data_IF_479084383298
#
_entry.id   IF_479084383298
#
_cell.length_a   1.000
_cell.length_b   1.000
_cell.length_c   1.000
_cell.angle_alpha   90.00
_cell.angle_beta   90.00
_cell.angle_gamma   90.00
#
_symmetry.space_group_name_H-M   'P 1'
#
loop_
_entity.id
_entity.type
_entity.pdbx_description
1 polymer ?
#
# COMPACT_ATOMS: atom_id res chain seq x y z
N UNK A 1 1.85 -21.36 17.14
CA UNK A 1 1.74 -22.15 15.70
C UNK A 1 2.07 -20.67 14.58
N UNK A 2 2.81 -21.93 13.78
CA UNK A 2 3.61 -21.47 12.70
C UNK A 2 2.32 -21.36 11.54
N UNK A 3 1.06 -20.62 11.00
CA UNK A 3 0.38 -20.33 10.28
C UNK A 3 0.94 -20.87 8.39
N UNK A 4 0.19 -21.43 8.06
CA UNK A 4 0.39 -21.61 5.85
C UNK A 4 0.01 -20.43 5.60
N UNK A 5 0.17 -19.68 5.07
CA UNK A 5 -0.45 -18.40 4.45
C UNK A 5 -0.99 -19.08 3.50
N UNK A 6 -0.91 -19.99 3.04
CA UNK A 6 -1.92 -20.35 1.53
C UNK A 6 -3.49 -21.39 2.71
N UNK A 7 -3.45 -21.42 3.34
CA UNK A 7 -4.84 -21.94 4.22
C UNK A 7 -5.75 -20.48 4.45
N UNK A 8 -5.43 -19.15 4.18
CA UNK A 8 -5.60 -18.02 4.52
C UNK A 8 -6.86 -18.00 3.43
N UNK A 9 -6.65 -18.35 2.20
CA UNK A 9 -7.90 -18.43 1.35
C UNK A 9 -9.00 -18.95 1.84
N UNK A 10 -9.25 -20.03 3.02
CA UNK A 10 -10.66 -20.54 3.55
C UNK A 10 -10.50 -19.65 4.95
N UNK A 11 -10.02 -18.75 5.25
CA UNK A 11 -10.07 -17.88 6.41
C UNK A 11 -10.00 -16.59 6.13
N UNK A 12 -10.38 -15.89 5.32
CA UNK A 12 -10.80 -14.51 4.73
C UNK A 12 -11.08 -13.57 5.73
N UNK A 13 -11.05 -13.86 6.74
CA UNK A 13 -11.37 -12.86 7.71
C UNK A 13 -9.78 -12.74 8.66
N UNK A 14 -9.51 -13.56 8.84
CA UNK A 14 -8.18 -13.45 9.40
C UNK A 14 -7.37 -13.55 8.85
N UNK A 15 -6.90 -13.16 6.99
CA UNK A 15 -6.26 -12.43 6.20
C UNK A 15 -6.63 -11.06 6.16
N UNK A 16 -8.17 -10.46 6.76
CA UNK A 16 -7.55 -9.02 6.64
C UNK A 16 -7.48 -8.32 8.19
N UNK A 17 -7.72 -9.32 9.54
CA UNK A 17 -6.76 -9.27 10.51
C UNK A 17 -4.98 -8.79 10.27
N UNK A 18 -4.38 -9.75 9.76
CA UNK A 18 -3.53 -9.80 9.41
C UNK A 18 -2.86 -8.53 8.62
N UNK A 19 -3.88 -8.21 7.40
CA UNK A 19 -3.38 -6.89 6.42
C UNK A 19 -3.70 -5.58 7.66
N UNK A 20 -4.51 -5.74 8.54
CA UNK A 20 -5.14 -4.73 9.18
C UNK A 20 -4.06 -4.53 10.30
N UNK A 21 -3.29 -5.47 10.87
CA UNK A 21 -2.13 -5.67 11.91
C UNK A 21 -1.08 -4.47 11.16
N UNK A 22 -0.61 -5.07 9.99
CA UNK A 22 0.31 -4.76 8.96
C UNK A 22 0.25 -3.23 9.07
N UNK A 23 -0.98 -2.56 8.09
CA UNK A 23 -1.38 -1.60 8.07
C UNK A 23 -1.27 -0.67 9.71
N UNK A 24 -1.90 -1.14 10.95
CA UNK A 24 -1.51 -0.28 12.12
C UNK A 24 -0.02 -0.02 12.24
N UNK A 25 0.96 -1.11 11.79
CA UNK A 25 2.36 -0.86 11.81
C UNK A 25 2.34 -0.12 11.32
N UNK A 26 2.72 0.22 9.96
CA UNK A 26 3.05 0.84 9.11
C UNK A 26 2.41 2.87 9.30
N UNK A 27 1.00 2.58 9.59
CA UNK A 27 0.66 3.61 9.93
C UNK A 27 1.29 4.64 11.07
N UNK A 28 1.54 3.79 12.23
CA UNK A 28 2.17 4.31 13.65
C UNK A 28 3.50 5.05 13.31
N UNK A 29 4.21 3.64 12.59
CA UNK A 29 5.32 3.88 12.13
C UNK A 29 5.78 5.37 11.58
N UNK A 30 4.94 5.87 10.37
CA UNK A 30 4.82 7.01 9.74
C UNK A 30 4.38 8.71 10.16
N UNK A 31 3.05 8.05 11.35
CA UNK A 31 2.83 8.98 12.19
C UNK A 31 3.38 9.35 12.97
N UNK A 32 4.48 8.59 13.99
CA UNK A 32 5.47 8.90 14.95
C UNK A 32 6.72 9.60 14.22
N UNK A 33 6.99 9.23 12.63
CA UNK A 33 8.23 10.05 11.88
C UNK A 33 7.45 11.16 10.89
N UNK A 34 6.22 11.94 11.24
CA UNK A 34 5.75 12.91 10.81
C UNK A 34 6.31 14.31 10.86
N UNK A 35 6.60 14.63 11.66
CA UNK A 35 7.52 15.61 12.39
C UNK A 35 8.63 15.87 11.33
N UNK A 36 9.31 14.81 11.56
CA UNK A 36 10.61 14.47 10.58
C UNK A 36 10.46 14.71 9.05
N UNK A 37 9.21 14.03 8.91
CA UNK A 37 9.05 14.05 7.43
C UNK A 37 9.02 15.09 7.05
N UNK A 38 8.23 16.15 7.51
CA UNK A 38 7.76 17.75 7.35
C UNK A 38 8.94 18.59 6.82
N UNK A 39 9.72 18.23 8.10
CA UNK A 39 11.34 18.66 8.02
C UNK A 39 11.80 18.98 6.64
N UNK A 40 12.22 17.15 5.91
CA UNK A 40 13.02 16.81 5.15
C UNK A 40 11.88 17.03 3.90
N UNK A 41 10.96 17.03 3.81
CA UNK A 41 9.89 17.45 2.74
C UNK A 41 10.02 18.79 2.05
N UNK A 42 10.25 19.47 3.63
CA UNK A 42 10.51 21.08 3.23
C UNK A 42 12.03 21.95 3.02
N UNK A 43 12.52 20.99 3.41
CA UNK A 43 14.25 21.23 3.39
C UNK A 43 14.93 20.72 2.05
N UNK A 44 14.83 19.79 1.87
CA UNK A 44 15.33 19.03 0.80
C UNK A 44 14.75 19.62 -0.80
N UNK A 45 15.88 19.53 -1.72
CA UNK A 45 15.51 20.11 -3.11
C UNK A 45 15.19 19.13 -4.07
N UNK A 46 15.53 17.50 -3.91
CA UNK A 46 15.60 16.85 -4.52
C UNK A 46 13.78 16.27 -5.08
N UNK A 47 13.37 15.19 -6.05
CA UNK A 47 12.09 15.12 -6.34
C UNK A 47 11.42 14.57 -4.95
N UNK A 48 10.51 15.14 -5.35
CA UNK A 48 9.61 14.53 -4.16
C UNK A 48 8.96 13.38 -3.83
N UNK A 49 9.31 12.37 -4.35
CA UNK A 49 9.29 10.81 -4.78
C UNK A 49 10.15 10.33 -3.94
N UNK A 50 11.73 10.70 -4.62
CA UNK A 50 12.68 10.07 -3.82
C UNK A 50 12.71 10.73 -2.60
N UNK A 51 12.00 11.72 -2.57
CA UNK A 51 12.14 12.28 -0.59
C UNK A 51 10.84 11.17 -0.11
N UNK A 52 10.04 10.97 -0.74
CA UNK A 52 9.17 9.71 -0.33
C UNK A 52 9.74 8.54 0.15
N UNK A 53 10.16 7.91 -0.40
CA UNK A 53 10.90 6.72 -0.42
C UNK A 53 11.63 6.75 0.59
N UNK A 54 12.90 7.86 1.07
CA UNK A 54 13.88 8.03 1.88
C UNK A 54 12.87 7.64 3.74
N UNK A 55 11.90 8.62 3.57
CA UNK A 55 10.91 8.91 4.59
C UNK A 55 10.64 8.08 4.96
N UNK A 56 9.75 6.90 4.39
CA UNK A 56 8.89 5.78 3.85
C UNK A 56 10.06 4.27 5.16
N UNK A 57 11.22 4.86 4.31
CA UNK A 57 12.33 3.46 4.83
C UNK A 57 12.50 3.55 6.00
N UNK A 58 13.25 5.28 6.26
CA UNK A 58 13.85 5.63 7.55
C UNK A 58 12.54 5.17 8.69
N UNK A 59 11.30 5.39 8.37
CA UNK A 59 10.26 5.88 9.51
C UNK A 59 10.06 4.21 9.90
N UNK A 60 9.99 3.32 8.50
CA UNK A 60 9.86 1.79 9.21
C UNK A 60 11.06 1.52 9.65
N UNK A 61 12.53 1.66 9.16
CA UNK A 61 13.37 0.91 10.14
C UNK A 61 13.80 1.61 11.40
N UNK A 62 13.50 2.82 11.68
CA UNK A 62 13.43 3.74 12.76
C UNK A 62 11.98 2.66 14.11
N UNK A 63 10.92 2.29 13.81
CA UNK A 63 10.22 1.69 14.81
C UNK A 63 10.50 0.18 14.58
N UNK A 64 11.42 -0.22 13.85
CA UNK A 64 11.51 -1.66 13.55
C UNK A 64 10.47 -3.10 12.88
N UNK A 65 11.17 -4.37 12.80
CA UNK A 65 10.23 -5.31 12.89
C UNK A 65 10.98 -6.63 12.98
N UNK A 66 10.31 -7.56 13.30
CA UNK A 66 10.73 -9.12 13.76
C UNK A 66 11.12 -9.61 12.03
N UNK A 67 12.37 -9.04 11.84
CA UNK A 67 12.69 -9.56 10.23
C UNK A 67 13.27 -10.90 10.17
N UNK A 68 12.66 -11.61 8.91
CA UNK A 68 13.70 -12.85 8.65
C UNK A 68 15.18 -12.13 7.27
N UNK A 69 16.18 -13.17 7.73
CA UNK A 69 16.90 -13.22 6.61
C UNK A 69 16.73 -13.58 5.56
N UNK A 70 15.68 -12.99 4.45
CA UNK A 70 15.48 -13.80 3.34
C UNK A 70 15.19 -12.74 2.50
N UNK A 71 16.04 -12.22 1.20
CA UNK A 71 15.57 -11.09 0.31
C UNK A 71 14.77 -11.33 0.10
N UNK A 72 13.45 -10.23 -0.10
CA UNK A 72 12.81 -10.26 -1.46
C UNK A 72 13.38 -9.25 -2.90
N UNK A 73 12.89 -10.12 -3.63
CA UNK A 73 13.11 -8.93 -5.16
C UNK A 73 12.03 -7.92 -5.77
N UNK A 74 12.44 -7.09 -6.73
CA UNK A 74 11.25 -6.36 -7.00
C UNK A 74 11.67 -4.52 -7.43
N UNK A 75 10.68 -3.93 -8.02
CA UNK A 75 11.01 -2.20 -8.24
C UNK A 75 10.46 -1.99 -7.10
N UNK A 76 9.68 -2.68 -5.79
CA UNK A 76 8.80 -1.72 -4.97
C UNK A 76 10.02 -1.12 -4.05
N UNK A 77 9.72 0.59 -3.43
CA UNK A 77 10.35 1.00 -2.56
C UNK A 77 11.19 0.71 -1.91
N UNK A 78 10.48 0.06 -0.39
CA UNK A 78 10.30 -0.99 1.02
C UNK A 78 10.08 -2.33 0.61
N UNK A 79 10.67 -3.15 0.69
CA UNK A 79 10.39 -5.04 0.91
C UNK A 79 11.09 -5.60 2.11
N UNK A 80 10.90 -6.15 2.90
CA UNK A 80 10.90 -6.90 4.55
C UNK A 80 10.01 -8.82 4.43
N UNK A 81 10.92 -9.33 4.18
CA UNK A 81 10.12 -10.37 5.06
C UNK A 81 10.35 -10.61 6.23
N UNK A 82 9.09 -10.87 6.95
CA UNK A 82 9.69 -10.66 8.42
C UNK A 82 8.16 -11.69 8.89
N UNK A 83 8.08 -11.40 9.90
CA UNK A 83 6.93 -12.31 10.99
C UNK A 83 5.81 -11.71 11.71
N UNK A 84 4.58 -12.03 10.87
CA UNK A 84 3.66 -11.20 11.98
C UNK A 84 3.25 -11.97 13.07
N UNK A 85 3.54 -11.74 14.07
CA UNK A 85 3.22 -12.60 15.20
C UNK A 85 1.18 -11.83 15.82
N UNK A 86 0.70 -12.86 15.58
CA UNK A 86 -0.71 -12.67 16.70
C UNK A 86 -0.77 -13.77 18.27
N UNK A 87 -1.25 -13.37 18.94
CA UNK A 87 -1.39 -14.28 20.30
C UNK A 87 -1.34 -15.80 19.99
N UNK A 88 -2.16 -16.40 19.17
CA UNK A 88 -2.32 -17.63 18.73
C UNK A 88 -1.55 -17.94 17.90
N UNK A 89 -0.88 -17.14 16.68
CA UNK A 89 0.04 -17.80 15.64
C UNK A 89 1.19 -16.98 15.48
N UNK A 90 1.96 -17.17 14.74
CA UNK A 90 3.22 -16.54 13.79
C UNK A 90 2.70 -16.77 11.91
N UNK A 91 2.76 -15.74 11.45
CA UNK A 91 2.65 -15.90 10.16
C UNK A 91 3.96 -15.10 9.48
N UNK A 92 4.78 -15.64 8.55
CA UNK A 92 5.68 -15.41 7.45
C UNK A 92 4.83 -14.64 6.44
N UNK A 93 5.68 -13.17 6.42
CA UNK A 93 4.82 -12.08 5.62
C UNK A 93 5.93 -11.55 4.50
N UNK A 94 5.31 -11.40 3.41
CA UNK A 94 6.47 -10.68 2.41
C UNK A 94 6.13 -9.28 2.31
N UNK A 95 6.37 -8.07 2.86
CA UNK A 95 5.87 -6.95 3.20
C UNK A 95 6.60 -5.51 1.91
N UNK A 96 5.54 -5.28 1.10
CA UNK A 96 6.31 -4.22 0.39
C UNK A 96 4.85 -3.02 0.45
N UNK A 97 6.05 -2.28 0.59
CA UNK A 97 5.18 -0.87 0.77
C UNK A 97 6.09 0.10 -0.02
N UNK A 98 5.03 0.89 -0.81
CA UNK A 98 5.46 1.68 -2.39
C UNK A 98 4.87 3.02 -1.68
N UNK A 99 5.48 3.89 -1.88
CA UNK A 99 5.61 5.54 -1.38
C UNK A 99 5.37 6.13 -2.66
N UNK A 100 4.43 7.17 -2.54
CA UNK A 100 4.28 8.21 -3.80
C UNK A 100 4.33 9.48 -3.21
N UNK A 101 4.57 10.09 -3.71
CA UNK A 101 4.38 11.71 -3.72
C UNK A 101 3.39 12.80 -4.83
N UNK A 102 2.35 12.97 -4.12
CA UNK A 102 1.46 13.39 -5.39
C UNK A 102 0.84 14.94 -4.68
N UNK A 103 1.06 16.06 -5.63
CA UNK A 103 -0.20 17.13 -5.05
C UNK A 103 -1.16 17.01 -4.77
N UNK A 104 -2.15 17.86 -3.70
CA UNK A 104 -3.18 17.53 -2.84
C UNK A 104 -4.31 17.26 -3.79
N UNK A 105 -4.43 18.06 -5.07
CA UNK A 105 -5.46 17.43 -6.00
C UNK A 105 -5.43 16.39 -6.48
N UNK A 106 -4.74 15.82 -6.51
CA UNK A 106 -4.13 14.15 -6.55
C UNK A 106 -4.59 12.85 -5.51
N UNK A 107 -4.88 13.57 -3.71
CA UNK A 107 -5.39 13.04 -2.91
C UNK A 107 -6.16 11.78 -2.93
N UNK A 108 -7.33 11.78 -3.58
CA UNK A 108 -8.26 10.78 -3.56
C UNK A 108 -7.67 9.38 -4.12
N UNK A 109 -7.01 8.96 -5.14
CA UNK A 109 -6.50 8.12 -5.86
C UNK A 109 -5.16 7.97 -5.55
N UNK A 110 -4.45 6.33 -5.42
CA UNK A 110 -3.23 5.99 -6.02
C UNK A 110 -2.87 5.26 -7.24
N UNK A 111 -1.48 5.44 -8.18
CA UNK A 111 -1.26 5.10 -9.70
C UNK A 111 -0.70 3.69 -9.03
N UNK A 112 -1.13 2.74 -9.63
CA UNK A 112 -1.01 1.52 -9.12
C UNK A 112 -0.33 1.12 -11.11
N UNK A 113 1.07 -0.23 -11.08
CA UNK A 113 1.24 -0.84 -11.89
C UNK A 113 0.52 -2.61 -11.61
N UNK A 114 0.78 -3.04 -12.36
CA UNK A 114 0.22 -5.00 -12.31
C UNK A 114 1.17 -5.25 -11.04
N UNK A 115 2.38 -4.92 -11.26
CA UNK A 115 3.87 -5.10 -10.37
C UNK A 115 3.60 -5.14 -9.14
N UNK A 116 2.40 -4.44 -8.74
CA UNK A 116 1.99 -4.23 -7.48
C UNK A 116 1.28 -4.90 -7.00
N UNK A 117 0.19 -5.40 -7.55
CA UNK A 117 -0.99 -6.00 -6.62
C UNK A 117 -1.14 -7.36 -7.40
N UNK A 118 -1.72 -8.32 -6.87
CA UNK A 118 -2.68 -9.95 -6.63
C UNK A 118 -3.12 -9.95 -7.20
N UNK A 119 -4.47 -9.09 -7.30
CA UNK A 119 -5.96 -9.13 -7.21
C UNK A 119 -5.76 -9.00 -8.95
N UNK A 120 -7.11 -9.38 -9.34
CA UNK A 120 -7.28 -9.26 -11.15
C UNK A 120 -8.00 -7.44 -10.58
N UNK A 121 -7.77 -6.71 -11.86
CA UNK A 121 -8.30 -5.70 -11.93
C UNK A 121 -9.98 -5.83 -12.78
N UNK A 122 -10.93 -5.80 -12.23
CA UNK A 122 -12.32 -5.74 -13.18
C UNK A 122 -12.91 -4.65 -12.81
N UNK A 123 -12.95 -4.00 -13.84
CA UNK A 123 -13.07 -2.24 -14.33
C UNK A 123 -13.82 -2.30 -15.91
N UNK A 124 -14.88 -1.21 -15.94
CA UNK A 124 -15.49 -0.64 -17.26
C UNK A 124 -14.52 0.52 -17.30
N UNK A 125 -13.75 0.81 -18.76
CA UNK A 125 -13.39 1.82 -18.71
C UNK A 125 -13.59 2.12 -19.94
N UNK A 126 -14.27 3.13 -20.81
CA UNK A 126 -14.85 3.82 -21.99
C UNK A 126 -15.80 2.72 -22.55
N UNK A 127 -16.88 2.46 -21.76
CA UNK A 127 -17.70 1.35 -21.99
C UNK A 127 -17.28 -0.62 -22.12
N UNK A 128 -16.51 -0.21 -21.82
CA UNK A 128 -15.57 -1.89 -22.53
C UNK A 128 -15.01 -2.09 -20.60
N UNK A 129 -15.69 -3.84 -20.74
CA UNK A 129 -14.96 -4.26 -19.31
C UNK A 129 -13.73 -4.84 -19.15
N UNK A 130 -12.78 -4.40 -18.79
CA UNK A 130 -11.31 -4.51 -18.53
C UNK A 130 -11.24 -6.40 -17.20
N UNK A 131 -10.62 -6.74 -17.76
CA UNK A 131 -10.49 -7.98 -16.66
C UNK A 131 -8.86 -8.21 -16.82
N UNK A 132 -7.75 -7.42 -15.83
CA UNK A 132 -6.68 -7.76 -16.23
C UNK A 132 -6.09 -8.76 -15.22
N UNK A 133 -5.02 -9.43 -14.46
CA UNK A 133 -4.78 -9.88 -13.46
C UNK A 133 -3.22 -9.40 -13.26
N UNK A 134 -3.59 -9.20 -11.51
CA UNK A 134 -1.86 -8.84 -11.43
C UNK A 134 -0.54 -9.97 -11.35
N UNK A 135 0.36 -8.90 -11.51
CA UNK A 135 1.33 -10.07 -11.77
C UNK A 135 2.32 -10.05 -10.19
N UNK A 136 2.14 -9.94 -9.07
CA UNK A 136 2.15 -10.48 -7.70
C UNK A 136 1.78 -11.55 -7.04
N UNK A 137 1.93 -12.43 -6.60
CA UNK A 137 1.28 -13.45 -6.19
C UNK A 137 0.51 -13.49 -5.25
N UNK A 138 -0.05 -13.64 -4.56
CA UNK A 138 -1.33 -13.88 -3.19
C UNK A 138 -0.44 -13.97 -2.19
N UNK A 139 0.49 -15.39 -2.55
CA UNK A 139 2.05 -15.69 -1.39
C UNK A 139 3.08 -16.25 -2.29
N UNK A 140 4.01 -15.68 -1.55
CA UNK A 140 5.39 -15.91 -2.65
C UNK A 140 6.60 -17.04 -1.69
N UNK A 141 6.73 -17.91 -2.73
CA UNK A 141 7.60 -18.92 -2.00
C UNK A 141 9.05 -18.73 -2.51
N UNK A 142 9.45 -18.77 -1.00
CA UNK A 142 11.41 -18.48 -0.94
C UNK A 142 12.10 -19.73 -0.69
N UNK A 143 13.25 -20.04 -1.32
CA UNK A 143 14.02 -21.51 -0.18
C UNK A 143 12.53 -22.21 -0.24
N UNK A 144 11.99 -22.41 -0.28
CA UNK A 144 10.52 -23.87 -0.25
C UNK A 144 9.75 -22.96 1.31
N UNK A 145 10.05 -22.08 1.68
CA UNK A 145 9.34 -21.00 2.57
C UNK A 145 8.41 -20.16 2.21
N UNK A 146 6.87 -19.86 2.58
CA UNK A 146 6.17 -19.60 1.97
C UNK A 146 5.48 -18.58 3.03
N UNK A 147 5.48 -16.56 2.10
CA UNK A 147 5.65 -15.69 2.72
C UNK A 147 3.42 -15.16 1.99
N UNK A 148 3.03 -15.10 2.98
CA UNK A 148 1.94 -14.00 2.52
C UNK A 148 2.43 -12.45 2.04
N UNK A 149 2.16 -12.24 0.96
CA UNK A 149 2.41 -11.24 -0.01
C UNK A 149 1.22 -9.81 0.81
N UNK A 150 2.04 -9.09 1.35
CA UNK A 150 0.64 -7.88 1.56
C UNK A 150 1.82 -6.55 1.28
N UNK A 151 0.36 -6.06 0.19
CA UNK A 151 0.89 -4.54 -0.17
C UNK A 151 0.27 -3.38 0.34
N UNK A 152 0.80 -2.35 0.75
CA UNK A 152 0.76 -1.02 1.11
C UNK A 152 1.22 -0.27 0.67
N UNK A 153 0.63 0.96 0.48
CA UNK A 153 1.00 2.44 0.09
C UNK A 153 1.20 3.71 0.89
N UNK A 154 2.33 4.20 1.02
CA UNK A 154 2.23 5.57 1.58
C UNK A 154 2.29 6.71 0.72
N UNK A 155 1.51 8.02 0.67
CA UNK A 155 1.02 8.71 -0.23
C UNK A 155 1.33 9.82 0.70
N UNK A 156 2.55 10.64 0.57
CA UNK A 156 2.26 11.83 0.82
C UNK A 156 2.06 12.80 -0.10
N UNK A 157 1.05 13.84 0.50
CA UNK A 157 0.03 14.35 -0.11
C UNK A 157 0.66 16.51 -0.02
N UNK A 158 1.47 16.89 -0.80
CA UNK A 158 2.18 18.56 -0.81
C UNK A 158 1.70 19.44 -1.74
N UNK A 159 2.00 20.47 -1.25
CA UNK A 159 1.94 21.70 -2.01
C UNK A 159 3.25 22.07 -2.47
N UNK A 160 3.11 22.85 -3.32
CA UNK A 160 4.60 23.70 -3.87
C UNK A 160 4.35 25.24 -3.45
N UNK A 161 4.91 25.73 -2.65
CA UNK A 161 4.79 27.24 -2.34
C UNK A 161 6.03 27.74 -2.06
N UNK A 162 6.14 29.18 -2.97
CA UNK A 162 7.50 29.85 -2.90
C UNK A 162 9.08 28.68 -3.59
N UNK A 163 8.64 27.25 -4.72
CA UNK A 163 9.42 26.79 -4.59
C UNK A 163 9.69 25.70 -3.87
N UNK A 164 9.22 25.80 -2.25
CA UNK A 164 9.67 24.35 -1.19
C UNK A 164 8.63 23.75 -1.30
N UNK A 165 8.42 22.68 -1.27
CA UNK A 165 7.47 21.55 -1.09
C UNK A 165 6.86 21.40 0.63
N UNK A 166 5.95 21.43 0.58
CA UNK A 166 5.14 21.63 1.69
C UNK A 166 4.06 20.36 1.83
N UNK A 167 3.96 19.78 3.06
CA UNK A 167 3.85 18.31 3.20
C UNK A 167 2.64 18.59 3.62
N UNK A 168 0.86 18.50 3.23
CA UNK A 168 -0.08 18.52 3.99
C UNK A 168 -0.93 17.32 4.63
N UNK A 169 -0.25 15.76 4.40
CA UNK A 169 -1.17 14.96 5.12
C UNK A 169 -0.17 13.82 4.67
N UNK A 170 -0.52 12.34 4.98
CA UNK A 170 0.18 11.37 5.03
C UNK A 170 -0.77 10.10 4.44
N UNK A 171 -1.02 9.68 3.72
CA UNK A 171 -2.47 8.29 3.20
C UNK A 171 -1.40 7.49 3.34
N UNK A 172 -1.79 6.13 4.28
CA UNK A 172 -1.34 4.68 4.06
C UNK A 172 -2.60 4.11 3.79
N UNK A 173 -2.53 3.14 2.97
CA UNK A 173 -3.56 2.28 2.77
C UNK A 173 -3.31 1.07 2.13
N UNK A 174 -3.91 -0.10 2.89
CA UNK A 174 -3.81 -1.50 2.58
C UNK A 174 -4.53 -2.08 1.08
N UNK A 175 -3.42 -2.07 0.12
CA UNK A 175 -4.27 -3.05 -1.07
C UNK A 175 -4.54 -4.25 -0.76
N UNK A 176 -5.97 -5.21 -0.98
CA UNK A 176 -6.57 -6.26 -0.27
C UNK A 176 -5.76 -7.63 -1.60
N UNK A 177 -5.08 -8.44 -0.41
CA UNK A 177 -4.35 -9.89 -1.13
C UNK A 177 -5.44 -10.11 -3.01
N UNK A 178 -4.78 -10.59 -3.33
CA UNK A 178 -5.77 -11.21 -4.44
C UNK A 178 -6.54 -12.55 -3.77
N UNK A 179 -6.75 -12.58 -2.80
CA UNK A 179 -7.01 -14.21 -2.05
C UNK A 179 -8.74 -13.52 -1.81
N UNK A 180 -8.78 -12.02 -1.53
CA UNK A 180 -9.92 -11.05 -1.11
C UNK A 180 -10.68 -10.77 -2.71
N UNK A 181 -10.06 -11.49 -3.63
CA UNK A 181 -10.91 -10.78 -4.82
C UNK A 181 -12.73 -10.53 -4.89
N UNK A 182 -13.31 -11.65 -4.09
CA UNK A 182 -14.90 -11.48 -4.50
C UNK A 182 -15.25 -10.81 -3.28
N UNK A 183 -14.46 -10.03 -2.25
CA UNK A 183 -15.24 -8.78 -1.40
C UNK A 183 -14.78 -7.29 -1.71
N UNK A 184 -13.63 -7.18 -3.00
CA UNK A 184 -13.07 -6.14 -3.28
C UNK A 184 -13.08 -5.51 -4.52
N UNK A 185 -13.09 -6.46 -5.50
CA UNK A 185 -13.48 -6.42 -7.32
C UNK A 185 -14.08 -7.66 -7.29
N UNK A 186 -15.44 -8.30 -6.75
CA UNK A 186 -16.04 -9.11 -7.53
C UNK A 186 -16.19 -9.34 -9.34
N UNK A 187 -16.67 -7.64 -9.04
CA UNK A 187 -17.39 -7.72 -10.74
C UNK A 187 -17.09 -5.93 -11.14
N UNK A 188 -16.93 -5.41 -12.70
CA UNK A 188 -16.40 -4.59 -12.75
C UNK A 188 -17.06 -3.08 -12.48
N UNK A 189 -18.83 -3.14 -11.61
CA UNK A 189 -19.21 -2.29 -11.22
C UNK A 189 -19.02 -2.13 -9.85
N UNK A 190 -18.70 -3.55 -9.10
CA UNK A 190 -18.40 -3.18 -7.68
C UNK A 190 -17.12 -3.42 -7.39
N UNK A 191 -16.42 -1.87 -7.83
CA UNK A 191 -14.23 -2.07 -7.79
C UNK A 191 -14.01 -1.31 -7.10
N UNK A 192 -12.77 -1.32 -6.00
CA UNK A 192 -12.02 -0.37 -6.15
C UNK A 192 -11.33 0.58 -6.93
N UNK A 193 -11.07 0.30 -7.80
CA UNK A 193 -10.03 0.47 -9.58
C UNK A 193 -11.18 2.01 -9.86
N UNK A 194 -10.28 2.32 -10.79
CA UNK A 194 -10.17 3.85 -11.52
C UNK A 194 -9.41 3.70 -12.67
N UNK A 195 -9.88 4.03 -14.06
CA UNK A 195 -8.51 4.12 -14.74
C UNK A 195 -7.40 5.04 -14.75
N UNK A 196 -6.47 4.17 -15.00
CA UNK A 196 -5.36 4.80 -14.53
C UNK A 196 -4.87 6.01 -15.89
N UNK A 197 -4.15 6.76 -15.56
CA UNK A 197 -2.78 7.69 -16.57
C UNK A 197 -2.26 6.54 -17.68
N UNK A 198 -2.60 6.21 -18.80
CA UNK A 198 -1.62 5.44 -19.35
C UNK A 198 -2.69 5.76 -20.44
N UNK A 199 -1.08 5.88 -21.80
CA UNK A 199 -0.85 5.95 -23.07
C UNK A 199 -1.33 4.79 -23.58
N UNK A 200 -2.15 3.51 -23.75
CA UNK A 200 -1.72 2.35 -24.35
C UNK A 200 -1.47 2.34 -25.94
N UNK A 201 -1.72 3.79 -26.57
CA UNK A 201 -1.23 3.67 -28.33
C UNK A 201 0.54 4.03 -28.12
N UNK A 202 0.86 4.01 -27.21
CA UNK A 202 2.58 4.77 -27.29
C UNK A 202 3.24 3.00 -26.32
N UNK A 203 2.48 2.26 -26.22
CA UNK A 203 3.20 0.73 -25.92
C UNK A 203 3.39 1.06 -24.28
N UNK A 204 2.69 1.98 -23.60
CA UNK A 204 2.99 1.86 -21.95
C UNK A 204 2.41 0.43 -21.17
N UNK A 205 3.16 0.38 -20.22
CA UNK A 205 2.13 -0.83 -19.25
C UNK A 205 1.04 -0.38 -19.01
N UNK A 206 0.09 -1.43 -18.10
CA UNK A 206 -1.08 -1.18 -17.96
C UNK A 206 -1.11 -0.50 -16.22
N UNK A 207 -2.01 0.57 -16.30
CA UNK A 207 -1.97 1.33 -15.04
C UNK A 207 -2.89 1.60 -14.78
N UNK A 208 -3.60 1.39 -13.53
CA UNK A 208 -4.75 1.62 -12.99
C UNK A 208 -4.95 2.18 -11.39
N UNK A 209 -5.83 3.33 -11.22
CA UNK A 209 -6.27 3.43 -9.88
C UNK A 209 -6.66 3.26 -8.99
N UNK A 210 -5.99 2.96 -7.54
CA UNK A 210 -6.93 2.89 -6.33
C UNK A 210 -7.57 4.27 -6.31
N UNK A 211 -8.77 4.05 -6.05
CA UNK A 211 -9.86 4.75 -5.26
C UNK A 211 -9.77 4.85 -4.15
N UNK A 212 -8.73 5.81 -2.89
CA UNK A 212 -9.51 5.53 -1.53
C UNK A 212 -10.75 5.44 -0.98
N UNK A 213 -12.08 6.66 -1.53
CA UNK A 213 -13.49 6.83 -1.11
C UNK A 213 -13.80 5.11 -1.50
N UNK A 214 -13.41 4.31 -2.76
CA UNK A 214 -14.28 3.21 -2.64
C UNK A 214 -13.67 2.66 -1.82
N UNK A 215 -12.42 2.14 -1.51
CA UNK A 215 -11.49 1.38 -0.77
C UNK A 215 -12.21 1.61 0.58
N UNK A 216 -12.39 2.74 1.01
CA UNK A 216 -13.02 2.84 2.52
C UNK A 216 -14.32 2.66 2.95
N UNK A 217 -15.42 2.62 1.60
CA UNK A 217 -16.46 2.67 1.26
C UNK A 217 -16.83 0.81 1.98
N UNK A 218 -16.08 -0.31 0.97
CA UNK A 218 -15.79 -1.35 1.58
C UNK A 218 -15.36 -1.84 3.06
N UNK A 219 -14.21 -1.28 3.24
CA UNK A 219 -13.55 -1.12 4.95
C UNK A 219 -12.73 -0.12 4.44
N UNK A 220 -13.48 0.56 5.67
CA UNK A 220 -12.92 1.87 6.05
C UNK A 220 -11.43 1.88 6.50
N UNK A 221 -10.95 1.19 7.73
CA UNK A 221 -9.69 0.91 8.17
C UNK A 221 -8.54 0.52 7.06
N UNK A 222 -8.59 0.40 5.62
CA UNK A 222 -7.89 0.19 4.74
C UNK A 222 -7.19 1.27 4.10
N UNK A 223 -7.99 2.54 4.88
CA UNK A 223 -7.22 3.70 4.24
C UNK A 223 -7.21 4.63 5.85
N UNK A 224 -5.63 5.33 6.02
CA UNK A 224 -5.78 5.97 6.88
C UNK A 224 -4.80 6.84 6.45
N UNK A 225 -5.54 8.02 7.30
CA UNK A 225 -5.18 9.45 6.50
C UNK A 225 -4.30 10.15 8.18
N UNK A 226 -3.03 10.51 7.75
CA UNK A 226 -2.10 11.66 8.95
C UNK A 226 -2.22 12.63 8.65
N UNK A 227 -3.24 13.53 9.55
CA UNK A 227 -2.37 14.94 9.46
C UNK A 227 -1.17 15.30 10.10
N UNK A 228 -1.14 16.39 9.75
CA UNK A 228 0.22 16.94 9.72
C UNK A 228 0.00 17.63 11.36
N UNK A 229 1.18 17.86 12.48
CA UNK A 229 1.20 18.55 13.67
C UNK A 229 0.34 20.10 13.51
N UNK A 230 0.02 20.34 14.34
CA UNK A 230 -0.54 19.70 15.36
C UNK A 230 -1.61 18.91 15.43
N UNK A 231 -2.23 18.82 14.40
CA UNK A 231 -3.46 18.09 14.76
C UNK A 231 -3.86 16.49 15.33
N UNK A 232 -4.53 15.58 15.44
CA UNK A 232 -4.40 14.16 16.58
C UNK A 232 -4.34 13.46 15.77
N UNK A 233 -4.07 12.22 15.39
CA UNK A 233 -4.17 11.16 14.34
C UNK A 233 -5.18 10.57 14.96
N UNK A 234 -6.66 10.00 14.24
CA UNK A 234 -7.32 8.84 14.51
C UNK A 234 -7.65 8.18 13.84
N UNK A 235 -7.76 6.82 13.88
CA UNK A 235 -7.78 5.61 13.40
C UNK A 235 -9.65 5.20 12.52
N UNK A 236 -9.27 5.45 11.08
CA UNK A 236 -10.32 5.02 10.59
C UNK A 236 -10.90 3.53 10.70
N UNK A 237 -11.61 3.19 11.52
CA UNK A 237 -12.34 1.86 12.29
C UNK A 237 -13.28 0.89 11.40
#
# INVERSE_FOLDING_TARGET
MLLDPETLKHDLDRLEEIEKATLRLVTQAIYDYRETALEIFHQEGDLAADISEDITREALDRLGMPRIDQRLFGKVDYKRACYVFHPDYALKQALFVDSKAEKVGGQGTATLQLSQLSMAVKQTRSGQTVNIQGKMPTVITLRGEKYLTTTLFVKYNYDKEGGVHILKSIIVAAVPNGMLQDRYNPIPEDTIWTAGRNAPSLGEEFRVRLSFSRLKHKAAWRVQTIPMPPEPFYWSS
#
